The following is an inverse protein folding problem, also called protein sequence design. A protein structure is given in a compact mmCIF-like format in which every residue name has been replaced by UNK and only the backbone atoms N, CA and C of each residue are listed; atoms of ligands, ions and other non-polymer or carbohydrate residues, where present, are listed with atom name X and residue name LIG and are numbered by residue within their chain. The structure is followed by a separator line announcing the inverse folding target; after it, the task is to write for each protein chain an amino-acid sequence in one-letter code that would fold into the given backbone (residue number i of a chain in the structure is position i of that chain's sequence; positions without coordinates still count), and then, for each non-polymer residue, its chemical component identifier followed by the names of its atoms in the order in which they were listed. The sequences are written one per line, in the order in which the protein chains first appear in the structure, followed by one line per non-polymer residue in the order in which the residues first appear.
data_IF_552283091266
#
_entry.id   IF_552283091266
#
_cell.length_a   1.000
_cell.length_b   1.000
_cell.length_c   1.000
_cell.angle_alpha   90.00
_cell.angle_beta   90.00
_cell.angle_gamma   90.00
#
_symmetry.space_group_name_H-M   'P 1'
#
loop_
_entity.id
_entity.type
_entity.pdbx_description
1 polymer ?
#
# COMPACT_ATOMS: atom_id res chain seq x y z
N UNK A 1 -5.29 -19.66 -0.10
CA UNK A 1 -4.07 -19.87 -1.23
C UNK A 1 -4.05 -18.76 -1.75
N UNK A 2 -2.61 -17.84 -2.04
CA UNK A 2 -2.62 -16.65 -2.56
C UNK A 2 -1.90 -17.13 -3.73
N UNK A 3 -2.08 -16.52 -4.89
CA UNK A 3 -1.42 -16.84 -5.85
C UNK A 3 -0.76 -15.44 -6.74
N UNK A 4 0.26 -14.54 -6.70
CA UNK A 4 0.39 -13.41 -7.54
C UNK A 4 0.06 -13.62 -9.06
N UNK A 5 -0.03 -14.65 -9.74
CA UNK A 5 -0.52 -14.38 -11.14
C UNK A 5 -1.77 -14.06 -11.85
N UNK A 6 -2.77 -14.29 -10.58
CA UNK A 6 -4.09 -13.90 -10.54
C UNK A 6 -4.45 -12.38 -11.58
N UNK A 7 -5.19 -11.78 -11.94
CA UNK A 7 -5.54 -10.32 -12.74
C UNK A 7 -5.53 -9.47 -11.59
N UNK A 8 -4.91 -8.43 -11.98
CA UNK A 8 -4.61 -7.26 -10.26
C UNK A 8 -5.96 -7.10 -10.20
N UNK A 9 -7.12 -7.28 -10.52
CA UNK A 9 -8.38 -6.72 -10.68
C UNK A 9 -9.31 -7.95 -10.11
N UNK A 10 -8.91 -8.86 -10.15
CA UNK A 10 -9.55 -9.95 -9.14
C UNK A 10 -8.75 -10.51 -7.91
N UNK A 11 -7.57 -10.01 -7.84
CA UNK A 11 -6.75 -10.53 -6.61
C UNK A 11 -7.31 -10.02 -5.35
N UNK A 12 -7.01 -11.06 -4.27
CA UNK A 12 -8.21 -11.37 -3.19
C UNK A 12 -7.04 -9.96 -1.97
N UNK A 13 -7.86 -9.43 -1.79
CA UNK A 13 -7.14 -8.18 -0.63
C UNK A 13 -7.21 -8.44 0.91
N UNK A 14 -6.00 -8.52 1.17
CA UNK A 14 -6.78 -8.48 2.73
C UNK A 14 -7.17 -7.89 3.39
N UNK A 15 -8.12 -7.44 4.18
CA UNK A 15 -8.82 -6.50 4.73
C UNK A 15 -8.83 -6.70 6.30
N UNK A 16 -7.38 -5.75 7.13
CA UNK A 16 -7.69 -6.00 8.70
C UNK A 16 -8.67 -4.31 8.65
N UNK A 17 -9.36 -4.72 9.86
CA UNK A 17 -10.34 -4.39 10.63
C UNK A 17 -9.57 -3.01 11.84
N UNK A 18 -9.88 -1.62 11.84
CA UNK A 18 -9.31 -1.01 12.59
C UNK A 18 -10.14 -0.56 13.36
N UNK A 19 -9.69 -0.32 15.19
CA UNK A 19 -10.78 0.11 16.16
C UNK A 19 -11.23 1.52 16.00
N UNK A 20 -12.59 1.80 16.15
CA UNK A 20 -12.89 3.53 16.19
C UNK A 20 -11.74 4.70 16.21
N UNK A 21 -12.09 5.06 15.90
CA UNK A 21 -11.23 6.71 16.30
C UNK A 21 -9.86 6.67 15.17
N UNK A 22 -9.58 5.10 13.88
CA UNK A 22 -8.92 5.54 13.31
C UNK A 22 -9.43 6.22 11.77
N UNK A 23 -10.42 6.80 11.48
CA UNK A 23 -10.94 7.37 10.43
C UNK A 23 -9.95 8.31 9.61
N UNK A 24 -9.27 9.12 10.26
CA UNK A 24 -8.41 9.36 10.03
C UNK A 24 -6.92 9.85 9.71
N UNK A 25 -6.74 8.14 9.81
CA UNK A 25 -5.18 7.72 10.22
C UNK A 25 -4.71 8.32 8.55
N UNK A 26 -3.37 8.43 8.31
CA UNK A 26 -2.90 8.23 7.41
C UNK A 26 -2.19 7.02 7.13
N UNK A 27 -2.62 6.27 5.67
CA UNK A 27 -2.18 5.20 4.81
C UNK A 27 -0.70 5.50 4.10
N UNK A 28 0.23 4.86 4.58
CA UNK A 28 1.51 4.81 3.40
C UNK A 28 1.44 3.10 3.08
N UNK A 29 1.22 3.17 2.08
CA UNK A 29 1.85 1.95 0.94
C UNK A 29 3.22 1.95 0.36
N UNK A 30 3.15 0.75 0.56
CA UNK A 30 4.11 -0.26 -0.19
C UNK A 30 3.49 -0.75 -1.35
N UNK A 31 3.68 -0.03 -2.21
CA UNK A 31 3.10 -1.12 -3.47
C UNK A 31 4.19 -1.58 -4.62
N UNK A 32 3.44 -3.09 -5.17
CA UNK A 32 4.95 -3.64 -6.08
C UNK A 32 4.09 -3.66 -7.28
N UNK A 33 3.65 -3.54 -8.85
CA UNK A 33 3.00 -4.34 -9.55
C UNK A 33 2.45 -5.86 -9.91
N UNK A 34 4.22 -6.57 -8.67
CA UNK A 34 3.65 -8.31 -8.94
C UNK A 34 5.23 -8.95 -7.75
N UNK A 35 4.58 -9.44 -7.04
CA UNK A 35 5.82 -10.32 -6.20
C UNK A 35 6.90 -10.62 -7.12
N UNK A 36 6.84 -11.18 -8.44
CA UNK A 36 7.78 -11.67 -9.02
C UNK A 36 8.76 -10.26 -9.72
N UNK A 37 8.52 -9.19 -9.74
CA UNK A 37 8.24 -7.89 -10.35
C UNK A 37 9.67 -7.16 -9.17
N UNK A 38 10.88 -7.36 -9.29
CA UNK A 38 11.69 -5.93 -8.62
C UNK A 38 11.55 -4.33 -8.68
N UNK A 39 10.81 -3.98 -9.73
CA UNK A 39 10.56 -2.62 -10.56
C UNK A 39 9.36 -2.04 -10.38
N UNK A 40 9.43 -0.89 -10.54
CA UNK A 40 8.48 0.39 -10.09
C UNK A 40 7.64 0.13 -8.67
N UNK A 41 8.49 -0.10 -7.72
CA UNK A 41 8.32 -0.84 -6.50
C UNK A 41 8.08 0.94 -5.91
N UNK A 42 6.63 1.12 -5.06
CA UNK A 42 7.63 2.99 -4.73
C UNK A 42 6.53 2.51 -3.14
N UNK A 43 6.60 3.88 -2.45
CA UNK A 43 6.21 4.07 -0.92
C UNK A 43 6.10 4.77 -0.96
N UNK A 44 4.48 5.02 -0.82
CA UNK A 44 3.33 6.22 -0.82
C UNK A 44 3.60 7.31 -1.80
N UNK A 45 3.44 7.10 -2.93
CA UNK A 45 3.87 7.26 -4.47
C UNK A 45 5.32 7.47 -4.25
N UNK A 46 6.28 7.48 -3.67
CA UNK A 46 7.29 7.67 -4.08
C UNK A 46 8.63 6.59 -4.32
N UNK A 47 9.54 6.59 -4.78
CA UNK A 47 10.69 5.98 -5.17
C UNK A 47 11.97 6.14 -5.25
N UNK A 48 12.55 5.41 -5.61
CA UNK A 48 14.45 5.89 -5.40
C UNK A 48 14.84 5.55 -6.99
N UNK A 49 15.07 6.80 -6.95
CA UNK A 49 15.56 6.60 -8.72
C UNK A 49 17.35 6.02 -9.21
N UNK A 50 17.99 5.52 -10.13
CA UNK A 50 19.34 5.21 -10.01
C UNK A 50 20.31 5.84 -9.34
N UNK A 51 20.06 6.92 -9.01
CA UNK A 51 21.02 7.66 -8.06
C UNK A 51 20.92 7.78 -6.99
N UNK A 52 19.80 7.35 -6.33
CA UNK A 52 19.72 6.77 -5.08
C UNK A 52 19.11 8.20 -4.07
N UNK A 53 18.29 8.93 -5.21
CA UNK A 53 17.36 9.84 -4.98
C UNK A 53 15.77 9.70 -4.82
N UNK A 54 15.11 9.87 -3.73
CA UNK A 54 13.97 10.08 -3.29
C UNK A 54 13.00 10.75 -4.98
N UNK A 55 12.16 10.39 -5.52
CA UNK A 55 11.37 10.95 -6.49
C UNK A 55 10.31 10.60 -6.30
N UNK A 56 9.09 11.45 -7.23
CA UNK A 56 7.82 11.07 -7.12
C UNK A 56 7.07 11.81 -6.14
N UNK A 57 5.79 12.26 -5.68
CA UNK A 57 4.93 13.74 -4.92
C UNK A 57 4.82 12.15 -3.68
N UNK A 58 4.60 12.65 -2.67
CA UNK A 58 4.51 11.45 -1.52
C UNK A 58 2.29 12.00 -1.10
N UNK A 59 2.32 10.40 -1.35
CA UNK A 59 0.47 10.72 -0.70
C UNK A 59 0.18 9.93 0.37
N UNK A 60 -0.65 10.00 1.13
CA UNK A 60 -1.67 10.03 2.41
C UNK A 60 -2.61 9.34 1.49
N UNK A 61 -3.34 7.76 1.23
CA UNK A 61 -4.36 7.08 1.98
C UNK A 61 -5.11 7.49 3.19
N UNK A 62 -6.32 7.41 2.70
CA UNK A 62 -7.41 7.04 4.56
C UNK A 62 -7.50 5.90 4.60
N UNK A 63 -7.87 5.53 5.98
CA UNK A 63 -8.53 4.36 6.16
C UNK A 63 -10.26 4.87 6.23
N UNK A 64 -10.32 3.55 5.18
CA UNK A 64 -11.82 3.67 4.74
C UNK A 64 -13.20 2.96 5.06
N UNK A 65 -14.39 3.06 5.90
CA UNK A 65 -15.15 1.87 6.47
C UNK A 65 -14.50 1.27 7.45
N UNK A 66 -13.77 1.73 7.97
CA UNK A 66 -12.43 1.55 9.38
C UNK A 66 -11.51 0.14 8.62
N UNK A 67 -11.50 -0.20 7.61
CA UNK A 67 -10.25 -0.87 6.95
C UNK A 67 -9.70 -0.72 6.18
N UNK A 68 -8.29 -1.13 6.11
CA UNK A 68 -7.54 -0.46 4.85
C UNK A 68 -7.30 -1.96 4.05
N UNK A 69 -7.31 -1.68 2.70
CA UNK A 69 -7.30 -3.31 1.71
C UNK A 69 -5.71 -3.22 1.23
N UNK A 70 -5.30 -4.60 1.32
CA UNK A 70 -3.78 -4.65 1.27
C UNK A 70 -3.68 -5.42 0.09
N UNK A 71 -3.16 -5.61 -1.24
CA UNK A 71 -2.66 -6.22 -2.06
C UNK A 71 -2.06 -7.29 -1.76
N UNK A 72 -2.01 -8.44 -3.00
CA UNK A 72 -0.65 -9.48 -3.20
C UNK A 72 0.68 -8.54 -3.10
N UNK A 73 2.06 -8.84 -1.71
CA UNK A 73 2.72 -8.06 -2.20
C UNK A 73 3.00 -6.63 -1.57
N UNK A 74 1.89 -6.30 -1.54
CA UNK A 74 1.97 -4.74 -0.68
C UNK A 74 1.91 -4.61 0.45
N UNK A 75 2.43 -3.78 1.53
CA UNK A 75 2.48 -3.46 3.35
C UNK A 75 1.97 -2.17 2.87
N UNK A 76 0.98 -2.08 3.92
CA UNK A 76 0.57 -0.74 4.62
C UNK A 76 0.86 -0.31 6.10
N UNK A 77 1.39 0.99 6.23
CA UNK A 77 1.77 1.15 7.11
C UNK A 77 0.35 2.37 7.78
N UNK A 78 -0.16 2.20 8.65
CA UNK A 78 -1.31 3.15 9.59
C UNK A 78 -0.90 4.00 10.34
N UNK A 79 -0.61 5.27 10.51
CA UNK A 79 -0.66 6.15 11.31
C UNK A 79 -1.37 6.74 11.88
N UNK A 80 -2.08 6.87 13.06
CA UNK A 80 -2.99 7.46 13.21
C UNK A 80 -2.31 9.29 13.80
N UNK A 81 -3.19 10.17 13.66
CA UNK A 81 -3.24 11.62 13.53
C UNK A 81 -3.54 11.62 14.97
N UNK A 82 -2.30 11.84 15.69
CA UNK A 82 -2.43 12.67 16.96
C UNK A 82 -2.53 14.34 17.13
#
# INVERSE_FOLDING_TARGET
MWNSKFDPIERPYTAPEFPQGWGDADVLRLTNPDVDIADNINFAGQSVDAHGRIVGEKGYGKVEGGKVLIGAGEVALVKLQT
#
